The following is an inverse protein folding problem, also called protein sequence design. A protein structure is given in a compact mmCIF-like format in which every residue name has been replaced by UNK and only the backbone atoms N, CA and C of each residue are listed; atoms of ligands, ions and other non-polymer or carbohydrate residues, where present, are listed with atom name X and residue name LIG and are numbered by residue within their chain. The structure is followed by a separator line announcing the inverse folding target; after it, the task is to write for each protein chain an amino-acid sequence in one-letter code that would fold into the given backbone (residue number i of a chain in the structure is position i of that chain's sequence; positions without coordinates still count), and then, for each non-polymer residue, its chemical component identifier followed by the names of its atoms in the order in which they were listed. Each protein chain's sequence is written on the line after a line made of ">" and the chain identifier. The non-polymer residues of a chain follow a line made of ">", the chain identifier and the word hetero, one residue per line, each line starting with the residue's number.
data_IF_312051757716
#
_entry.id   IF_312051757716
#
_cell.length_a   1.000
_cell.length_b   1.000
_cell.length_c   1.000
_cell.angle_alpha   90.00
_cell.angle_beta   90.00
_cell.angle_gamma   90.00
#
_symmetry.space_group_name_H-M   'P 1'
#
loop_
_entity.id
_entity.type
_entity.pdbx_description
1 polymer ?
#
# COMPACT_ATOMS: atom_id res chain seq x y z
N UNK A 1 40.69 65.93 -9.30
CA UNK A 1 39.64 65.56 -10.28
C UNK A 1 38.88 64.83 -9.94
N UNK A 2 37.99 64.95 -8.62
CA UNK A 2 37.06 63.47 -7.85
C UNK A 2 35.99 63.13 -8.69
N UNK A 3 36.42 62.24 -9.48
CA UNK A 3 35.06 61.19 -10.63
C UNK A 3 34.48 60.39 -9.40
N UNK A 4 33.10 61.25 -9.31
CA UNK A 4 32.03 61.00 -8.51
C UNK A 4 31.22 59.59 -9.36
N UNK A 5 31.57 58.48 -8.77
CA UNK A 5 31.24 57.39 -9.09
C UNK A 5 30.01 57.16 -8.75
N UNK A 6 28.86 57.39 -9.87
CA UNK A 6 26.99 57.73 -9.25
C UNK A 6 26.87 55.80 -9.40
N UNK A 7 26.38 55.42 -8.28
CA UNK A 7 26.11 54.26 -7.93
C UNK A 7 24.40 54.47 -8.57
N UNK A 8 24.34 52.73 -9.52
CA UNK A 8 23.32 52.74 -10.52
C UNK A 8 22.42 52.13 -10.08
N UNK A 9 20.95 53.13 -9.85
CA UNK A 9 20.25 52.69 -8.78
C UNK A 9 19.77 51.26 -9.32
N UNK A 10 19.81 50.13 -8.52
CA UNK A 10 19.19 48.81 -8.94
C UNK A 10 18.11 48.61 -9.65
N UNK A 11 17.94 48.06 -10.62
CA UNK A 11 17.15 47.82 -11.56
C UNK A 11 15.66 46.77 -10.75
N UNK A 12 14.49 47.35 -11.33
CA UNK A 12 13.11 46.91 -10.48
C UNK A 12 12.86 44.90 -10.14
N UNK A 13 13.69 44.70 -11.56
CA UNK A 13 14.43 43.40 -11.09
C UNK A 13 15.00 42.68 -10.29
N UNK A 14 16.09 43.28 -9.90
CA UNK A 14 16.60 43.10 -9.01
C UNK A 14 16.35 43.69 -7.53
N UNK A 15 15.12 44.68 -7.58
CA UNK A 15 14.37 44.67 -6.31
C UNK A 15 13.64 43.84 -6.01
N UNK A 16 12.90 43.34 -6.73
CA UNK A 16 11.83 41.90 -6.88
C UNK A 16 12.66 41.18 -6.32
N UNK A 17 13.65 40.53 -6.96
CA UNK A 17 14.26 39.39 -6.80
C UNK A 17 14.75 39.17 -5.45
N UNK A 18 15.28 40.38 -4.87
CA UNK A 18 15.82 40.59 -3.36
C UNK A 18 14.88 40.58 -2.49
N UNK A 19 13.85 41.07 -2.78
CA UNK A 19 12.50 40.54 -1.70
C UNK A 19 12.07 39.02 -1.99
N UNK A 20 12.14 38.66 -3.33
CA UNK A 20 11.18 37.37 -3.07
C UNK A 20 12.17 36.08 -2.30
N UNK A 21 13.45 36.34 -2.79
CA UNK A 21 14.73 35.78 -2.36
C UNK A 21 14.38 34.87 -1.21
N UNK A 22 14.15 35.33 0.11
CA UNK A 22 13.76 34.66 1.34
C UNK A 22 12.79 33.93 1.53
N UNK A 23 11.60 34.21 0.85
CA UNK A 23 10.57 33.62 0.56
C UNK A 23 10.40 32.18 0.16
N UNK A 24 11.37 32.55 -0.96
CA UNK A 24 11.83 31.35 -1.86
C UNK A 24 12.62 30.24 -0.85
N UNK A 25 13.70 31.10 -0.31
CA UNK A 25 14.13 30.17 1.01
C UNK A 25 13.65 29.75 1.95
N UNK A 26 12.52 29.82 2.33
CA UNK A 26 11.33 29.64 3.20
C UNK A 26 10.67 28.45 3.07
N UNK A 27 9.97 28.69 1.62
CA UNK A 27 9.52 27.79 0.95
C UNK A 27 10.35 26.35 0.30
N UNK A 28 11.84 26.79 0.36
CA UNK A 28 12.70 25.21 0.33
C UNK A 28 12.87 24.64 1.31
N UNK A 29 12.67 25.37 2.45
CA UNK A 29 13.11 24.63 3.91
C UNK A 29 11.41 23.91 3.92
N UNK A 30 10.10 24.70 4.15
CA UNK A 30 9.06 23.89 4.67
C UNK A 30 8.51 23.08 3.69
N UNK A 31 8.67 22.93 2.33
CA UNK A 31 8.15 22.22 1.53
C UNK A 31 8.90 20.97 2.27
N UNK A 32 9.78 20.29 1.98
CA UNK A 32 9.92 18.94 2.60
C UNK A 32 9.20 18.62 4.08
N UNK A 33 9.92 19.44 4.85
CA UNK A 33 9.20 19.63 6.27
C UNK A 33 7.47 19.30 5.73
N UNK A 34 6.97 19.59 4.84
CA UNK A 34 5.57 19.21 5.08
C UNK A 34 5.28 17.61 4.01
N UNK A 35 6.47 17.51 3.68
CA UNK A 35 6.43 16.06 3.26
C UNK A 35 6.41 15.28 4.39
N UNK A 36 7.76 15.69 4.98
CA UNK A 36 8.24 14.47 6.20
C UNK A 36 7.24 13.58 6.75
N UNK A 37 6.12 14.02 7.43
CA UNK A 37 5.58 12.99 7.94
C UNK A 37 4.86 12.04 7.20
N UNK A 38 4.47 12.00 6.06
CA UNK A 38 3.98 11.20 5.31
C UNK A 38 5.10 10.17 4.82
N UNK A 39 6.60 10.56 4.53
CA UNK A 39 7.81 9.73 4.00
C UNK A 39 7.91 8.57 5.33
N UNK A 40 7.68 9.69 6.52
CA UNK A 40 8.45 8.44 7.67
C UNK A 40 7.16 7.38 8.05
N UNK A 41 6.17 7.72 8.09
CA UNK A 41 5.01 6.92 8.15
C UNK A 41 4.97 5.66 7.16
N UNK A 42 5.24 6.26 5.57
CA UNK A 42 5.49 5.41 4.66
C UNK A 42 7.09 4.54 5.12
N UNK A 43 8.30 4.65 5.44
CA UNK A 43 8.91 4.32 5.58
C UNK A 43 9.02 3.32 6.85
N UNK A 44 8.09 3.91 7.88
CA UNK A 44 7.97 2.96 9.46
C UNK A 44 7.02 1.49 8.28
N UNK A 45 6.20 1.74 7.60
CA UNK A 45 5.32 0.36 6.86
C UNK A 45 6.29 -0.65 5.90
N UNK A 46 7.06 -0.02 5.06
CA UNK A 46 8.26 -0.67 4.73
C UNK A 46 9.42 -0.96 5.31
N UNK A 47 9.67 -0.76 6.19
CA UNK A 47 10.15 -1.57 7.05
C UNK A 47 10.29 -2.51 8.15
N UNK A 48 8.14 -2.83 7.92
CA UNK A 48 7.78 -3.18 9.37
C UNK A 48 8.06 -2.74 10.66
N UNK A 49 8.59 -1.36 10.88
CA UNK A 49 8.18 -1.02 12.37
C UNK A 49 7.49 -0.77 12.66
N UNK A 50 6.19 -0.54 11.62
CA UNK A 50 4.94 -0.31 11.97
C UNK A 50 3.98 -1.74 11.99
N UNK A 51 4.46 -2.68 12.21
CA UNK A 51 4.15 -3.99 12.24
C UNK A 51 3.90 -4.44 10.97
N UNK A 52 2.59 -5.81 10.23
CA UNK A 52 2.20 -5.85 8.98
C UNK A 52 2.14 -4.76 8.40
N UNK A 53 0.88 -3.69 8.70
CA UNK A 53 0.54 -2.74 7.86
C UNK A 53 -0.63 -1.96 8.80
N UNK A 54 -0.83 -0.81 7.83
CA UNK A 54 -1.75 0.02 8.88
C UNK A 54 -2.94 -0.40 9.78
N UNK A 55 -3.52 -1.84 9.32
CA UNK A 55 -4.85 -2.76 9.95
C UNK A 55 -4.45 -4.07 10.10
N UNK A 56 -4.46 -4.46 10.80
CA UNK A 56 -4.72 -6.28 10.45
C UNK A 56 -5.62 -6.56 10.57
N UNK A 57 -6.00 -8.14 9.99
CA UNK A 57 -7.51 -8.07 9.13
C UNK A 57 -7.49 -9.45 10.76
N UNK A 58 -6.76 -9.92 10.99
CA UNK A 58 -6.74 -11.10 11.76
C UNK A 58 -5.62 -12.23 11.65
N UNK A 59 -5.97 -13.39 12.71
CA UNK A 59 -5.16 -14.68 12.21
C UNK A 59 -6.57 -15.30 11.13
N UNK A 60 -6.19 -16.21 10.31
CA UNK A 60 -6.66 -16.68 9.34
C UNK A 60 -6.10 -17.88 9.56
N UNK A 61 -6.87 -19.19 9.59
CA UNK A 61 -6.92 -20.35 9.91
C UNK A 61 -6.92 -21.01 8.78
N UNK A 62 -6.12 -21.94 7.67
CA UNK A 62 -6.22 -22.53 6.14
C UNK A 62 -5.79 -23.99 6.59
N UNK A 63 -6.57 -24.72 6.87
CA UNK A 63 -6.47 -26.27 6.65
C UNK A 63 -5.78 -26.36 8.25
N UNK A 64 -4.86 -26.73 7.98
CA UNK A 64 -3.33 -27.37 9.24
C UNK A 64 -2.96 -25.78 9.73
N UNK A 65 -2.53 -24.82 8.41
CA UNK A 65 -1.47 -23.52 8.98
C UNK A 65 -2.61 -22.39 9.04
N UNK A 66 -1.99 -21.51 9.64
CA UNK A 66 -2.52 -20.26 9.92
C UNK A 66 -1.42 -19.31 9.01
N UNK A 67 -1.87 -17.94 8.93
CA UNK A 67 -1.12 -16.48 8.90
C UNK A 67 -2.16 -15.47 9.45
N UNK A 68 -1.47 -14.44 10.12
CA UNK A 68 -1.84 -13.27 10.34
C UNK A 68 -1.79 -12.38 9.00
N UNK A 69 -3.16 -11.68 8.80
CA UNK A 69 -3.30 -10.71 7.19
C UNK A 69 -3.31 -9.52 7.67
N UNK A 70 -2.93 -8.60 7.36
CA UNK A 70 -3.22 -7.32 7.52
C UNK A 70 -3.35 -6.24 6.09
N UNK A 71 -4.02 -5.34 6.20
CA UNK A 71 -4.53 -4.61 4.94
C UNK A 71 -2.91 -3.31 5.42
N UNK A 72 -2.21 -3.50 3.97
CA UNK A 72 -0.83 -2.59 4.06
C UNK A 72 -1.10 -0.66 4.38
N UNK A 73 -1.96 -0.96 3.51
CA UNK A 73 -2.72 0.68 4.05
C UNK A 73 -3.94 0.58 4.16
N UNK A 74 -4.56 1.11 4.97
CA UNK A 74 -5.88 1.21 5.05
C UNK A 74 -6.31 2.56 4.26
N UNK A 75 -6.16 2.54 2.92
CA UNK A 75 -6.84 3.87 1.86
C UNK A 75 -7.51 2.47 0.60
N UNK A 76 -8.24 3.29 -0.34
CA UNK A 76 -8.80 2.83 -1.21
C UNK A 76 -7.60 2.15 -2.13
N UNK A 77 -8.26 0.72 -2.98
CA UNK A 77 -7.12 0.60 -3.86
C UNK A 77 -6.86 1.60 -4.71
N UNK A 78 -5.27 1.28 -5.30
CA UNK A 78 -4.85 1.94 -6.27
C UNK A 78 -4.88 2.05 -7.38
N UNK A 79 -4.75 3.04 -8.24
CA UNK A 79 -4.75 2.55 -9.74
C UNK A 79 -3.87 2.59 -9.82
N UNK A 80 -3.09 1.18 -11.08
CA UNK A 80 -1.77 0.88 -11.42
C UNK A 80 -2.01 1.12 -13.33
N UNK A 81 -2.35 2.26 -13.52
CA UNK A 81 -2.31 2.44 -15.24
C UNK A 81 -3.62 1.95 -15.61
N UNK A 82 -3.33 1.18 -16.70
CA UNK A 82 -3.55 0.34 -17.70
C UNK A 82 -3.87 -1.34 -16.71
N UNK A 83 -3.31 -1.79 -15.87
CA UNK A 83 -3.41 -2.79 -15.12
C UNK A 83 -5.09 -2.85 -14.34
N UNK A 84 -5.31 -1.72 -14.34
CA UNK A 84 -6.87 -1.30 -13.36
C UNK A 84 -6.20 -1.15 -11.59
N UNK A 85 -7.32 -1.37 -10.72
CA UNK A 85 -7.08 -1.18 -9.15
C UNK A 85 -6.59 -2.20 -8.50
N UNK A 86 -5.42 -1.74 -7.59
CA UNK A 86 -4.76 -3.27 -7.06
C UNK A 86 -5.21 -2.58 -5.30
N UNK A 87 -5.18 -3.68 -4.52
CA UNK A 87 -4.91 -3.62 -3.01
C UNK A 87 -4.07 -4.19 -2.83
N UNK A 88 -2.67 -3.65 -2.07
CA UNK A 88 -1.60 -4.34 -1.20
C UNK A 88 -2.47 -5.04 0.11
N UNK A 89 -1.57 -5.87 0.44
CA UNK A 89 -2.02 -6.80 1.52
C UNK A 89 -0.69 -7.15 2.21
N UNK A 90 -0.68 -7.84 3.80
CA UNK A 90 0.69 -8.16 4.05
C UNK A 90 0.04 -9.54 5.05
N UNK A 91 0.76 -10.27 4.91
CA UNK A 91 1.09 -11.49 6.03
C UNK A 91 2.32 -11.60 6.83
N UNK A 92 2.05 -12.62 8.24
CA UNK A 92 3.08 -13.77 8.24
C UNK A 92 2.37 -15.02 8.87
N UNK A 93 2.89 -15.85 7.97
CA UNK A 93 3.01 -17.11 8.75
C UNK A 93 2.73 -17.63 10.00
N UNK A 94 2.36 -18.08 10.52
CA UNK A 94 2.56 -19.09 11.87
C UNK A 94 3.57 -19.85 12.19
N UNK A 95 4.55 -19.59 13.44
CA UNK A 95 6.16 -20.25 12.99
C UNK A 95 6.03 -21.83 12.64
N UNK A 96 5.27 -22.72 12.60
CA UNK A 96 5.48 -23.75 12.15
C UNK A 96 4.92 -24.16 10.59
N UNK A 97 3.94 -23.07 10.27
CA UNK A 97 3.95 -22.96 8.75
C UNK A 97 5.34 -22.57 8.07
N UNK A 98 6.39 -22.26 8.22
CA UNK A 98 7.21 -21.60 7.57
C UNK A 98 8.17 -22.52 6.93
N UNK A 99 8.18 -23.84 7.32
CA UNK A 99 9.02 -24.84 7.43
C UNK A 99 8.18 -25.54 6.05
N UNK A 100 6.85 -25.90 6.02
CA UNK A 100 5.38 -26.78 5.44
C UNK A 100 5.07 -25.93 4.29
N UNK A 101 5.20 -24.56 4.26
CA UNK A 101 4.37 -23.88 3.15
C UNK A 101 5.36 -23.41 1.97
N UNK A 102 4.93 -24.01 0.35
CA UNK A 102 5.87 -23.14 -0.52
C UNK A 102 5.20 -21.94 -0.69
N UNK A 103 3.97 -21.51 -1.15
CA UNK A 103 3.54 -20.68 -1.36
C UNK A 103 1.88 -20.26 -0.61
N UNK A 104 1.70 -19.17 -0.63
CA UNK A 104 0.30 -18.37 -0.26
C UNK A 104 0.08 -17.30 -1.38
N UNK A 105 -1.00 -17.40 -1.57
CA UNK A 105 -2.17 -16.45 -2.34
C UNK A 105 -3.11 -15.97 -2.46
N UNK A 106 -3.16 -14.79 -2.82
CA UNK A 106 -4.46 -14.08 -2.33
C UNK A 106 -5.79 -13.83 -3.97
N UNK A 107 -6.61 -13.43 -3.57
CA UNK A 107 -7.53 -13.54 -4.65
C UNK A 107 -9.42 -13.27 -4.26
N UNK A 108 -9.40 -11.66 -4.66
CA UNK A 108 -11.01 -11.61 -4.59
C UNK A 108 -11.98 -12.34 -5.08
N UNK A 109 -12.56 -13.05 -4.66
CA UNK A 109 -13.41 -14.01 -4.78
C UNK A 109 -13.16 -16.09 -4.85
N UNK A 110 -13.81 -16.24 -4.78
CA UNK A 110 -12.94 -18.14 -4.70
C UNK A 110 -12.44 -18.49 -6.30
N UNK A 111 -11.35 -18.65 -6.31
CA UNK A 111 -10.23 -19.48 -6.99
C UNK A 111 -10.71 -20.39 -7.49
N UNK A 112 -10.92 -20.73 -9.28
CA UNK A 112 -11.37 -22.18 -9.56
C UNK A 112 -10.30 -23.35 -9.80
N UNK A 113 -9.26 -22.93 -9.84
CA UNK A 113 -8.04 -24.19 -9.79
C UNK A 113 -6.76 -23.25 -8.99
N UNK A 114 -5.81 -23.83 -8.35
CA UNK A 114 -4.59 -23.07 -8.15
C UNK A 114 -3.61 -22.31 -9.29
N UNK A 115 -3.80 -22.80 -10.08
CA UNK A 115 -3.00 -21.81 -11.43
C UNK A 115 -4.32 -20.26 -11.55
N UNK A 116 -5.09 -20.09 -11.06
CA UNK A 116 -5.83 -19.05 -10.46
C UNK A 116 -6.37 -18.61 -9.58
N UNK A 117 -5.59 -19.11 -8.27
CA UNK A 117 -5.56 -18.93 -6.92
C UNK A 117 -4.96 -17.69 -6.92
N UNK A 118 -4.64 -16.45 -7.28
CA UNK A 118 -4.42 -14.91 -7.82
C UNK A 118 -3.26 -14.61 -7.27
N UNK A 119 -3.06 -13.77 -6.48
CA UNK A 119 -1.30 -12.67 -6.57
C UNK A 119 -0.60 -13.35 -5.29
N UNK A 120 0.67 -13.93 -5.54
CA UNK A 120 1.33 -14.96 -5.10
C UNK A 120 1.73 -13.97 -3.66
N UNK A 121 2.22 -13.95 -2.45
CA UNK A 121 2.75 -13.47 -1.69
C UNK A 121 4.80 -13.46 -1.83
N UNK A 122 5.20 -12.42 -1.73
CA UNK A 122 6.47 -12.36 -1.79
C UNK A 122 7.29 -11.82 -0.42
N UNK A 123 8.43 -12.16 -0.60
CA UNK A 123 9.55 -11.79 0.83
C UNK A 123 9.63 -12.53 2.20
N UNK A 124 9.80 -12.43 3.45
CA UNK A 124 9.76 -13.35 4.18
C UNK A 124 8.40 -13.65 4.85
N UNK A 125 8.75 -15.21 5.39
CA UNK A 125 7.66 -15.60 5.68
C UNK A 125 6.61 -15.14 7.30
N UNK A 126 7.88 -14.28 7.44
CA UNK A 126 7.45 -13.02 8.65
C UNK A 126 6.95 -11.79 8.27
N UNK A 127 6.92 -11.79 7.03
CA UNK A 127 6.59 -10.20 6.60
C UNK A 127 6.31 -9.98 5.19
N UNK A 128 5.38 -11.22 4.70
CA UNK A 128 5.53 -11.04 2.99
C UNK A 128 4.34 -10.04 2.44
N UNK A 129 4.22 -9.60 1.35
CA UNK A 129 3.44 -9.01 0.37
C UNK A 129 2.80 -9.26 -0.63
N UNK A 130 1.72 -8.74 -0.73
CA UNK A 130 1.14 -9.31 -2.29
C UNK A 130 0.01 -7.87 -2.91
N UNK A 131 -0.38 -7.64 -4.12
CA UNK A 131 -0.66 -6.70 -4.43
C UNK A 131 -2.21 -7.42 -5.42
N UNK A 132 -3.08 -7.56 -4.50
CA UNK A 132 -4.25 -8.21 -5.19
C UNK A 132 -5.09 -7.68 -6.09
N UNK A 133 -5.20 -7.37 -7.52
CA UNK A 133 -6.60 -7.19 -8.29
C UNK A 133 -7.50 -6.77 -7.48
N UNK A 134 -8.41 -5.73 -7.79
CA UNK A 134 -9.57 -5.69 -6.99
C UNK A 134 -10.64 -4.73 -8.40
N UNK A 135 -11.04 -5.04 -9.44
CA UNK A 135 -11.85 -4.57 -10.08
C UNK A 135 -13.36 -3.99 -10.12
N UNK A 136 -12.94 -2.90 -10.67
CA UNK A 136 -14.50 -1.84 -9.93
C UNK A 136 -15.68 -2.49 -9.85
N UNK A 137 -16.19 -3.68 -10.94
CA UNK A 137 -17.26 -4.45 -10.85
C UNK A 137 -16.93 -5.16 -9.62
N UNK A 138 -16.22 -5.25 -8.78
CA UNK A 138 -16.31 -6.24 -7.49
C UNK A 138 -17.32 -5.84 -7.04
N UNK A 139 -18.20 -6.87 -6.32
CA UNK A 139 -19.22 -6.50 -5.17
C UNK A 139 -18.81 -6.26 -3.85
N UNK A 140 -19.41 -5.47 -3.10
CA UNK A 140 -18.73 -4.89 -1.54
C UNK A 140 -19.03 -5.92 -0.56
N UNK A 141 -19.51 -7.51 -0.80
CA UNK A 141 -19.56 -8.30 0.36
C UNK A 141 -18.84 -9.59 -0.37
N UNK A 142 -18.02 -9.09 -1.40
CA UNK A 142 -16.92 -10.51 -1.95
C UNK A 142 -16.14 -10.51 -0.96
N UNK A 143 -15.34 -11.86 -0.78
CA UNK A 143 -14.56 -12.51 0.03
C UNK A 143 -12.82 -12.59 -0.34
N UNK A 144 -11.75 -12.03 -0.04
CA UNK A 144 -11.11 -12.58 0.19
C UNK A 144 -10.50 -14.02 0.16
N UNK A 145 -9.80 -14.72 -0.91
CA UNK A 145 -9.46 -16.23 -0.59
C UNK A 145 -8.19 -15.97 -0.71
N UNK A 146 -7.71 -16.94 0.63
CA UNK A 146 -6.45 -17.08 1.04
C UNK A 146 -5.96 -18.66 0.24
N UNK A 147 -5.08 -19.20 -0.77
CA UNK A 147 -4.68 -20.28 -0.94
C UNK A 147 -3.25 -20.53 -0.48
N UNK A 148 -3.06 -21.63 0.21
CA UNK A 148 -1.45 -22.06 0.78
C UNK A 148 -1.48 -23.84 -0.13
N UNK A 149 -0.15 -23.76 -0.62
CA UNK A 149 0.41 -24.97 -1.15
C UNK A 149 1.67 -25.31 -0.38
N UNK A 150 1.52 -26.35 0.32
CA UNK A 150 2.98 -26.61 0.89
C UNK A 150 3.64 -27.83 0.09
N UNK A 151 5.03 -28.04 0.93
CA UNK A 151 5.74 -28.65 -0.35
C UNK A 151 6.16 -30.25 -0.52
N UNK A 152 5.03 -30.24 0.33
CA UNK A 152 4.29 -32.03 0.20
C UNK A 152 3.38 -32.42 -0.68
N UNK A 153 3.03 -31.19 -1.83
CA UNK A 153 1.84 -30.95 -2.76
C UNK A 153 0.41 -30.79 -2.09
N UNK A 154 0.29 -30.63 -0.85
CA UNK A 154 -1.09 -30.64 -0.23
C UNK A 154 -1.47 -29.06 -0.42
N UNK A 155 -2.93 -28.42 -0.58
CA UNK A 155 -3.50 -27.09 -0.87
C UNK A 155 -4.36 -27.26 -0.07
N UNK A 156 -4.89 -25.94 0.80
CA UNK A 156 -5.62 -25.47 1.36
C UNK A 156 -6.40 -24.15 1.16
N UNK A 157 -7.21 -24.21 1.26
CA UNK A 157 -8.24 -22.96 1.31
C UNK A 157 -8.80 -22.31 2.19
N UNK A 158 -9.21 -21.28 2.60
CA UNK A 158 -9.80 -20.36 3.32
C UNK A 158 -10.31 -19.12 2.93
N UNK A 159 -11.29 -18.33 3.48
CA UNK A 159 -11.75 -17.08 2.74
C UNK A 159 -12.38 -16.48 4.56
N UNK A 160 -11.62 -15.10 3.98
CA UNK A 160 -12.48 -14.21 5.14
C UNK A 160 -13.43 -12.71 4.14
N UNK A 161 -14.12 -12.43 4.79
CA UNK A 161 -15.43 -11.39 4.06
C UNK A 161 -14.02 -10.07 3.51
N UNK A 162 -14.53 -9.67 2.34
CA UNK A 162 -13.68 -8.54 2.24
C UNK A 162 -13.95 -7.10 3.02
N UNK A 163 -14.85 -6.95 3.53
CA UNK A 163 -15.34 -6.19 4.98
C UNK A 163 -14.00 -5.95 6.05
N UNK A 164 -13.90 -7.48 6.38
CA UNK A 164 -12.86 -7.62 7.26
C UNK A 164 -11.31 -7.68 6.52
N UNK A 165 -11.26 -7.48 5.59
CA UNK A 165 -9.99 -7.88 4.96
C UNK A 165 -9.40 -6.55 4.91
N UNK A 166 -10.48 -5.35 4.28
CA UNK A 166 -10.02 -4.17 3.95
C UNK A 166 -11.36 -3.40 4.38
N UNK A 167 -12.18 -2.39 4.86
CA UNK A 167 -12.57 -1.89 5.07
C UNK A 167 -12.94 -0.67 3.53
N UNK A 168 -11.59 0.05 3.70
CA UNK A 168 -11.39 1.36 3.31
C UNK A 168 -11.89 0.79 1.47
N UNK A 169 -11.33 -0.62 1.16
CA UNK A 169 -11.76 -1.13 -0.23
C UNK A 169 -13.39 -0.90 -0.44
N UNK A 170 -14.07 -1.93 0.42
CA UNK A 170 -15.59 -2.13 0.60
C UNK A 170 -16.14 -0.34 0.32
N UNK A 171 -15.37 0.32 1.16
CA UNK A 171 -15.88 1.53 1.04
C UNK A 171 -16.14 2.05 -0.42
N UNK A 172 -14.94 1.86 -1.20
CA UNK A 172 -14.35 2.49 -2.39
C UNK A 172 -14.96 1.87 -3.43
N UNK A 173 -15.69 0.61 -3.33
CA UNK A 173 -16.62 -0.61 -3.63
C UNK A 173 -17.78 0.31 -4.17
N UNK A 174 -18.40 0.52 -2.82
CA UNK A 174 -19.91 1.65 -2.58
C UNK A 174 -19.86 2.43 -3.20
N UNK A 175 -18.72 3.68 -3.39
CA UNK A 175 -18.84 4.64 -4.04
C UNK A 175 -18.72 4.85 -5.73
N UNK A 176 -18.10 3.64 -5.95
CA UNK A 176 -18.12 2.94 -7.52
C UNK A 176 -19.37 2.26 -7.69
N UNK A 177 -20.06 2.20 -7.59
CA UNK A 177 -21.59 1.31 -7.38
C UNK A 177 -22.34 2.77 -7.32
N UNK A 178 -22.32 3.32 -6.98
CA UNK A 178 -23.40 4.64 -6.48
C UNK A 178 -23.40 6.01 -8.16
N UNK A 179 -21.75 5.37 -8.28
CA UNK A 179 -21.58 6.50 -9.58
C UNK A 179 -22.06 5.53 -10.94
N UNK A 180 -22.68 4.94 -10.90
CA UNK A 180 -22.87 4.33 -12.39
C UNK A 180 -24.32 4.48 -11.95
#
# INVERSE_FOLDING_TARGET
>A
MSHATQAEAPSAARRWWLKWRFHLNILLILVPLGFMPRYFADQALFKGEAGLGEREAGVVAVGPWSLRLAEFRAAAPRQEGPAGYFKSFSAALCSHCIGEVKATYLRVGKPRSLRAAGSIFFGSPYSMGASVPVPARTQPNAELWITMEGWDGSVHQASIPLSQASPATVAWLQAQADSR
#
